data_IF_560301210073
#
_entry.id   IF_560301210073
#
_cell.length_a   1.000
_cell.length_b   1.000
_cell.length_c   1.000
_cell.angle_alpha   90.00
_cell.angle_beta   90.00
_cell.angle_gamma   90.00
#
_symmetry.space_group_name_H-M   'P 1'
#
loop_
_entity.id
_entity.type
_entity.pdbx_description
1 polymer ?
#
# COMPACT_ATOMS: atom_id res chain seq x y z
N UNK A 1 -0.93 -35.59 0.97
CA UNK A 1 0.37 -34.78 0.77
C UNK A 1 0.25 -33.39 0.39
N UNK A 2 -0.52 -32.77 0.64
CA UNK A 2 -0.56 -31.17 0.55
C UNK A 2 -0.64 -30.50 1.25
N UNK A 3 -1.13 -31.42 2.54
CA UNK A 3 -1.82 -30.48 4.08
C UNK A 3 -0.49 -30.66 5.15
N UNK A 4 0.61 -31.58 4.36
CA UNK A 4 2.21 -31.63 5.42
C UNK A 4 2.66 -30.77 5.31
N UNK A 5 2.80 -30.35 3.49
CA UNK A 5 3.56 -29.32 2.55
C UNK A 5 3.05 -27.90 3.26
N UNK A 6 2.26 -27.43 3.82
CA UNK A 6 1.69 -26.16 4.38
C UNK A 6 2.12 -26.14 5.89
N UNK A 7 1.93 -26.71 6.83
CA UNK A 7 2.64 -26.71 7.93
C UNK A 7 3.94 -26.80 7.81
N UNK A 8 4.65 -27.71 7.34
CA UNK A 8 5.94 -27.28 7.03
C UNK A 8 6.05 -26.21 6.61
N UNK A 9 5.67 -25.53 5.68
CA UNK A 9 6.01 -24.17 5.03
C UNK A 9 5.66 -23.20 5.89
N UNK A 10 4.25 -23.18 6.33
CA UNK A 10 4.15 -22.18 7.74
C UNK A 10 5.10 -21.70 8.64
N UNK A 11 5.83 -22.86 9.17
CA UNK A 11 6.69 -23.37 10.16
C UNK A 11 8.73 -22.57 9.62
N UNK A 12 8.51 -22.57 8.15
CA UNK A 12 9.47 -22.37 7.66
C UNK A 12 9.59 -20.48 7.54
N UNK A 13 8.33 -19.90 7.41
CA UNK A 13 8.30 -18.78 7.41
C UNK A 13 7.99 -18.03 8.80
N UNK A 14 7.70 -18.83 9.98
CA UNK A 14 7.92 -18.39 10.76
C UNK A 14 9.50 -18.25 11.34
N UNK A 15 10.20 -19.63 11.04
CA UNK A 15 11.82 -19.60 11.54
C UNK A 15 12.39 -17.96 10.39
N UNK A 16 11.85 -17.68 9.21
CA UNK A 16 12.29 -16.99 8.08
C UNK A 16 12.74 -15.59 8.81
N UNK A 17 13.80 -15.05 9.32
CA UNK A 17 14.15 -13.56 9.65
C UNK A 17 14.31 -12.18 9.02
N UNK A 18 13.66 -12.87 7.37
CA UNK A 18 13.61 -11.78 6.45
C UNK A 18 15.54 -11.69 6.04
N UNK A 19 16.22 -12.72 5.44
CA UNK A 19 17.19 -12.77 5.01
C UNK A 19 17.12 -12.94 3.57
N UNK A 20 17.64 -11.74 2.66
CA UNK A 20 17.19 -12.21 1.07
C UNK A 20 17.78 -13.40 0.85
N UNK A 21 18.55 -14.08 1.12
CA UNK A 21 18.96 -15.55 0.56
C UNK A 21 18.19 -16.66 0.56
N UNK A 22 17.03 -16.61 1.32
CA UNK A 22 16.13 -17.24 1.02
C UNK A 22 15.34 -17.63 -0.46
N UNK A 23 15.86 -17.57 -1.37
CA UNK A 23 15.06 -17.82 -2.83
C UNK A 23 14.66 -18.91 -2.88
N UNK A 24 15.21 -20.03 -1.86
CA UNK A 24 14.21 -21.21 -2.00
C UNK A 24 12.99 -21.70 -1.07
N UNK A 25 13.42 -20.62 -0.33
CA UNK A 25 11.96 -20.37 1.03
C UNK A 25 11.05 -19.73 -0.64
N UNK A 26 11.08 -18.61 -1.13
CA UNK A 26 10.33 -18.15 -1.83
C UNK A 26 10.02 -18.50 -3.15
N UNK A 27 10.80 -19.56 -3.77
CA UNK A 27 10.70 -21.27 -4.88
C UNK A 27 9.64 -21.70 -4.25
N UNK A 28 9.26 -21.93 -3.17
CA UNK A 28 8.81 -23.04 -2.28
C UNK A 28 6.71 -22.15 -2.25
N UNK A 29 7.11 -21.30 -1.95
CA UNK A 29 6.23 -20.51 -1.28
C UNK A 29 5.19 -20.13 -3.24
N UNK A 30 5.92 -20.37 -4.11
CA UNK A 30 5.23 -19.80 -5.26
C UNK A 30 4.49 -21.33 -5.72
N UNK A 31 4.66 -22.01 -4.98
CA UNK A 31 3.72 -23.72 -5.14
C UNK A 31 2.44 -22.90 -4.47
N UNK A 32 2.15 -22.09 -4.92
CA UNK A 32 0.28 -22.20 -4.40
C UNK A 32 -0.23 -23.07 -3.26
N UNK A 33 0.42 -22.10 -2.22
CA UNK A 33 -0.92 -22.69 -0.86
C UNK A 33 -1.41 -21.23 -0.75
N UNK A 34 -3.04 -21.33 -1.12
CA UNK A 34 -4.05 -20.29 -0.48
C UNK A 34 -4.17 -20.42 1.00
N UNK A 35 -3.46 -21.39 1.65
CA UNK A 35 -3.47 -20.85 3.28
C UNK A 35 -2.09 -20.79 3.58
N UNK A 36 -1.12 -20.23 2.94
CA UNK A 36 0.07 -19.80 3.62
C UNK A 36 -0.57 -18.21 3.17
N UNK A 37 -0.81 -17.86 1.78
CA UNK A 37 -1.14 -16.68 1.24
C UNK A 37 -2.27 -15.76 2.45
N UNK A 38 -3.47 -16.75 2.88
CA UNK A 38 -4.24 -16.05 4.43
C UNK A 38 -3.40 -15.91 5.32
N UNK A 39 -2.16 -16.80 5.91
CA UNK A 39 -2.00 -16.36 6.53
C UNK A 39 -0.85 -15.36 6.74
N UNK A 40 0.06 -15.52 5.90
CA UNK A 40 0.36 -14.09 5.63
C UNK A 40 -0.04 -12.37 5.83
N UNK A 41 -1.29 -12.70 5.29
CA UNK A 41 -2.12 -11.85 4.94
C UNK A 41 -2.96 -11.20 6.38
N UNK A 42 -2.57 -12.34 6.93
CA UNK A 42 -3.33 -11.66 8.05
C UNK A 42 -2.13 -11.15 9.57
N UNK A 43 -1.23 -11.56 9.40
CA UNK A 43 0.08 -11.34 9.96
C UNK A 43 0.23 -9.68 9.28
N UNK A 44 -0.18 -8.50 8.03
CA UNK A 44 0.31 -7.61 7.85
C UNK A 44 0.32 -6.45 8.42
N UNK A 45 -0.36 -6.26 9.52
CA UNK A 45 -0.83 -5.51 10.49
C UNK A 45 0.44 -5.24 11.21
N UNK A 46 0.89 -6.12 11.85
CA UNK A 46 1.85 -6.19 13.43
C UNK A 46 3.33 -6.91 12.50
N UNK A 47 3.63 -7.05 11.09
CA UNK A 47 4.77 -8.27 10.83
C UNK A 47 5.45 -7.93 9.28
N UNK A 48 6.12 -6.75 9.31
CA UNK A 48 6.95 -6.03 8.70
C UNK A 48 7.65 -7.29 7.30
N UNK A 49 7.72 -8.48 8.05
CA UNK A 49 8.45 -9.82 7.00
C UNK A 49 7.13 -10.52 6.32
N UNK A 50 6.34 -10.15 6.74
CA UNK A 50 4.47 -10.84 6.33
C UNK A 50 4.12 -9.68 5.20
N UNK A 51 4.76 -8.27 5.33
CA UNK A 51 4.43 -7.31 3.84
C UNK A 51 5.96 -8.04 2.98
N UNK A 52 6.65 -7.79 3.94
CA UNK A 52 7.87 -8.87 2.41
C UNK A 52 7.68 -9.60 1.64
N UNK A 53 7.41 -10.54 2.37
CA UNK A 53 7.15 -11.83 1.54
C UNK A 53 5.67 -12.29 0.56
N UNK A 54 4.69 -11.18 1.36
CA UNK A 54 3.96 -10.95 0.10
C UNK A 54 4.33 -10.28 -1.01
N UNK A 55 4.72 -8.87 -0.90
CA UNK A 55 5.11 -8.30 -1.96
C UNK A 55 6.20 -9.24 -3.21
N UNK A 56 7.47 -10.45 -2.74
CA UNK A 56 7.70 -10.55 -3.53
C UNK A 56 7.17 -11.99 -4.23
N UNK A 57 6.05 -12.52 -3.51
CA UNK A 57 5.40 -13.41 -4.39
C UNK A 57 4.37 -13.22 -5.03
N UNK A 58 4.40 -11.98 -5.04
CA UNK A 58 3.67 -10.61 -6.10
C UNK A 58 2.30 -10.98 -6.83
N UNK A 59 2.00 -11.32 -8.28
CA UNK A 59 0.88 -11.27 -8.68
C UNK A 59 -0.42 -12.64 -7.74
N UNK A 60 -0.11 -13.44 -7.02
CA UNK A 60 -0.99 -14.31 -6.10
C UNK A 60 -1.49 -13.69 -5.19
N UNK A 61 -0.71 -12.31 -4.52
CA UNK A 61 -1.02 -11.77 -3.41
C UNK A 61 -2.27 -11.04 -3.54
N UNK A 62 -2.10 -10.35 -4.97
CA UNK A 62 -2.68 -8.42 -5.26
C UNK A 62 -4.42 -9.01 -5.16
N UNK A 63 -5.32 -10.36 -5.73
CA UNK A 63 -6.53 -10.18 -5.06
C UNK A 63 -6.70 -10.63 -3.31
N UNK A 64 -5.86 -10.92 -2.77
CA UNK A 64 -6.24 -11.01 -1.18
C UNK A 64 -5.81 -9.34 -0.50
N UNK A 65 -4.69 -8.66 -1.14
CA UNK A 65 -4.16 -7.23 -0.79
C UNK A 65 -5.47 -6.39 -1.13
N UNK A 66 -6.11 -6.14 -2.75
CA UNK A 66 -7.24 -6.06 -2.89
C UNK A 66 -8.16 -5.74 -1.99
N UNK A 67 -8.95 -7.00 -1.89
CA UNK A 67 -10.06 -7.51 -0.30
C UNK A 67 -9.43 -6.73 0.71
N UNK A 68 -8.28 -6.97 1.35
CA UNK A 68 -7.99 -6.34 2.27
C UNK A 68 -7.87 -4.63 2.90
N UNK A 69 -7.90 -4.29 1.43
CA UNK A 69 -7.66 -2.55 1.47
C UNK A 69 -9.46 -1.67 1.01
N UNK A 70 -10.62 -3.14 1.66
CA UNK A 70 -11.57 -3.04 1.55
C UNK A 70 -12.23 -2.97 3.13
N UNK A 71 -10.94 -3.41 4.00
CA UNK A 71 -11.07 -3.70 5.30
C UNK A 71 -11.71 -2.68 6.16
N UNK A 72 -12.55 -2.87 7.60
CA UNK A 72 -13.22 -1.49 8.28
C UNK A 72 -11.80 -1.19 9.14
N UNK A 73 -11.19 -1.64 9.44
CA UNK A 73 -9.73 -1.46 9.83
C UNK A 73 -8.31 -0.54 8.92
N UNK A 74 -8.14 0.73 9.43
CA UNK A 74 -7.39 1.64 8.65
C UNK A 74 -5.83 0.79 8.49
N UNK A 75 -5.63 0.87 9.75
CA UNK A 75 -4.10 -0.35 9.58
C UNK A 75 -4.09 -1.69 8.75
N UNK A 76 -4.98 -2.32 8.28
CA UNK A 76 -4.94 -3.40 7.53
C UNK A 76 -5.07 -3.17 6.34
N UNK A 77 -6.27 -1.54 5.86
CA UNK A 77 -5.81 -1.68 4.62
C UNK A 77 -4.43 -0.20 4.21
N UNK A 78 -3.84 0.50 5.52
CA UNK A 78 -2.73 0.88 4.78
C UNK A 78 -1.58 -0.14 4.62
N UNK A 79 -1.39 -0.94 5.83
CA UNK A 79 -0.47 -2.33 5.27
C UNK A 79 -0.82 -2.98 3.97
N UNK A 80 -1.96 -3.40 3.73
CA UNK A 80 -2.20 -4.44 2.33
C UNK A 80 -1.58 -2.97 1.32
N UNK A 81 -1.87 -1.81 1.41
CA UNK A 81 -1.59 -0.68 0.59
C UNK A 81 0.22 -1.04 0.40
N UNK A 82 0.93 -0.96 1.24
CA UNK A 82 2.49 -0.93 1.62
C UNK A 82 2.76 -1.87 0.81
N UNK A 83 2.19 -3.48 0.97
CA UNK A 83 2.08 -4.65 0.27
C UNK A 83 2.10 -4.29 -1.58
N UNK A 84 0.82 -3.72 -1.66
CA UNK A 84 1.52 -3.39 -3.15
C UNK A 84 1.88 -2.41 -3.81
N UNK A 85 2.51 -1.81 -3.22
CA UNK A 85 3.20 -1.14 -3.59
C UNK A 85 4.80 -1.16 -3.26
N UNK A 86 5.25 -1.92 -2.45
CA UNK A 86 6.54 -2.80 -2.51
C UNK A 86 7.00 -3.94 -3.51
N UNK A 87 5.64 -4.47 -3.69
CA UNK A 87 5.42 -5.12 -4.97
C UNK A 87 5.79 -4.97 -6.33
N UNK A 88 5.71 -4.21 -6.27
CA UNK A 88 6.04 -2.87 -7.92
C UNK A 88 7.84 -3.27 -7.80
N UNK A 89 8.26 -2.67 -6.68
CA UNK A 89 9.82 -3.20 -6.38
C UNK A 89 10.36 -4.66 -7.11
N UNK A 90 9.45 -5.72 -6.48
CA UNK A 90 9.70 -6.78 -6.90
C UNK A 90 9.65 -7.08 -8.40
N UNK A 91 8.51 -6.92 -8.65
CA UNK A 91 7.58 -7.01 -9.81
C UNK A 91 6.55 -5.82 -10.73
N UNK A 92 7.71 -5.03 -11.43
CA UNK A 92 7.52 -3.92 -12.40
C UNK A 92 5.95 -3.64 -12.88
N UNK A 93 6.09 -4.99 -13.65
CA UNK A 93 5.05 -5.19 -14.80
C UNK A 93 3.38 -5.50 -13.77
N UNK A 94 3.25 -5.65 -12.09
CA UNK A 94 2.47 -5.27 -11.94
C UNK A 94 1.79 -3.68 -11.65
N UNK A 95 2.84 -3.03 -11.62
CA UNK A 95 2.24 -1.47 -11.99
C UNK A 95 1.03 -0.84 -13.01
N UNK A 96 0.99 -1.53 -14.06
CA UNK A 96 -0.09 -1.49 -15.23
C UNK A 96 -1.58 -1.92 -14.60
N UNK A 97 -1.27 -3.18 -13.62
CA UNK A 97 -2.64 -3.59 -13.45
C UNK A 97 -2.80 -2.90 -12.12
N UNK A 98 -2.03 -2.45 -11.38
CA UNK A 98 -2.06 -1.67 -9.94
C UNK A 98 -2.79 -0.42 -10.41
N UNK A 99 -2.32 0.56 -11.23
CA UNK A 99 -2.51 1.98 -12.04
C UNK A 99 -3.94 1.93 -12.52
N UNK A 100 -3.57 0.69 -13.39
CA UNK A 100 -5.23 1.15 -14.56
C UNK A 100 -6.32 1.07 -13.30
N UNK A 101 -6.45 0.75 -12.34
CA UNK A 101 -7.63 0.57 -11.24
C UNK A 101 -8.02 2.63 -10.65
N UNK A 102 -7.03 3.17 -10.95
CA UNK A 102 -7.01 4.23 -9.85
C UNK A 102 -8.31 5.08 -10.61
N UNK A 103 -8.53 5.28 -11.64
CA UNK A 103 -9.27 6.43 -12.28
C UNK A 103 -10.54 5.74 -12.20
N UNK A 104 -10.56 4.33 -11.76
CA UNK A 104 -12.09 3.43 -11.85
C UNK A 104 -12.38 3.29 -10.71
N UNK A 105 -11.64 3.76 -9.47
CA UNK A 105 -12.09 3.78 -8.47
C UNK A 105 -13.04 5.24 -7.85
N UNK A 106 -13.91 4.81 -6.94
CA UNK A 106 -14.76 6.35 -6.58
C UNK A 106 -14.42 7.13 -5.79
N UNK A 107 -14.50 8.00 -5.54
CA UNK A 107 -13.39 9.38 -4.21
C UNK A 107 -13.69 8.54 -2.80
N UNK A 108 -14.38 7.73 -2.55
CA UNK A 108 -15.14 7.28 -1.48
C UNK A 108 -13.13 6.19 -1.47
N UNK A 109 -13.06 5.57 -1.90
CA UNK A 109 -12.22 4.40 -2.21
C UNK A 109 -11.60 4.78 -2.22
N UNK A 110 -11.02 5.87 -2.77
CA UNK A 110 -9.02 6.74 -2.64
C UNK A 110 -9.06 7.47 -1.66
N UNK A 111 -9.86 8.16 -0.71
CA UNK A 111 -10.27 8.45 0.42
C UNK A 111 -9.58 7.83 1.52
N UNK A 112 -10.17 6.52 1.31
CA UNK A 112 -9.54 5.50 2.64
C UNK A 112 -8.40 4.77 2.35
N UNK A 113 -8.07 5.36 0.96
CA UNK A 113 -6.87 4.13 0.85
C UNK A 113 -5.65 5.24 0.25
N UNK A 114 -6.07 6.57 0.39
CA UNK A 114 -4.75 7.85 -0.03
C UNK A 114 -3.25 7.19 -0.19
N UNK A 115 -3.00 6.92 0.91
CA UNK A 115 -1.71 6.67 1.31
C UNK A 115 -0.89 5.84 -0.38
N UNK A 116 -1.65 4.73 -0.33
CA UNK A 116 -1.16 4.28 -1.76
C UNK A 116 -1.26 4.41 -2.86
N UNK A 117 -2.69 5.16 -3.21
CA UNK A 117 -2.60 6.30 -4.52
C UNK A 117 -1.60 7.11 -4.44
N UNK A 118 -1.02 7.57 -3.60
CA UNK A 118 -0.01 8.46 -3.67
C UNK A 118 1.40 8.47 -4.03
N UNK A 119 1.59 7.08 -3.72
CA UNK A 119 3.04 6.63 -3.45
C UNK A 119 2.97 5.70 -4.97
N UNK A 120 1.49 5.61 -5.76
CA UNK A 120 1.83 5.07 -7.02
C UNK A 120 2.04 5.89 -7.74
N UNK A 121 1.67 7.64 -7.80
CA UNK A 121 2.11 8.53 -7.96
C UNK A 121 1.74 8.79 -9.25
N UNK A 122 0.89 8.08 -9.72
CA UNK A 122 0.09 8.26 -11.67
C UNK A 122 -0.26 9.63 -12.15
N UNK A 123 0.58 10.17 -13.39
CA UNK A 123 0.54 11.31 -13.60
C UNK A 123 -0.97 11.13 -14.09
N UNK A 124 -2.04 12.75 -13.95
CA UNK A 124 -3.08 12.70 -14.21
C UNK A 124 -3.89 12.55 -13.04
N UNK A 125 -3.87 11.77 -12.02
CA UNK A 125 -4.74 10.80 -10.83
C UNK A 125 -4.92 12.28 -9.85
N UNK A 126 -3.66 13.66 -9.63
CA UNK A 126 -3.92 14.82 -8.91
C UNK A 126 -5.27 14.73 -8.82
N UNK A 127 -5.88 15.17 -9.70
CA UNK A 127 -7.41 15.20 -9.27
C UNK A 127 -8.51 15.04 -8.46
N UNK A 128 -8.53 13.68 -9.07
CA UNK A 128 -9.27 12.36 -8.02
C UNK A 128 -8.39 12.43 -6.54
N UNK A 129 -7.68 12.39 -6.46
CA UNK A 129 -6.85 12.50 -4.84
C UNK A 129 -7.12 13.76 -3.93
N UNK A 130 -7.31 15.29 -4.51
CA UNK A 130 -7.77 16.53 -4.55
C UNK A 130 -9.52 16.35 -4.22
N UNK A 131 -10.15 15.55 -4.98
CA UNK A 131 -11.66 15.57 -4.51
C UNK A 131 -11.41 14.36 -3.23
N UNK A 132 -10.78 13.54 -3.28
CA UNK A 132 -10.73 12.58 -1.91
C UNK A 132 -10.04 13.31 -0.84
N UNK A 133 -9.52 14.45 -1.23
CA UNK A 133 -9.16 15.01 0.47
C UNK A 133 -10.39 16.09 0.93
N UNK A 134 -10.74 16.64 -0.15
CA UNK A 134 -12.16 17.41 0.42
C UNK A 134 -13.61 16.58 0.34
N UNK A 135 -13.35 15.35 -0.02
CA UNK A 135 -14.45 14.28 0.81
C UNK A 135 -14.33 13.80 1.99
N UNK A 136 -13.09 13.61 2.25
CA UNK A 136 -12.99 13.10 3.71
C UNK A 136 -11.38 13.74 4.36
N UNK A 137 -11.63 15.07 4.64
CA UNK A 137 -10.59 16.12 5.24
C UNK A 137 -10.36 15.55 6.18
N UNK A 138 -9.09 14.64 6.88
CA UNK A 138 -8.56 15.17 8.58
C UNK A 138 -7.28 15.90 7.97
N UNK A 139 -6.98 16.05 9.74
CA UNK A 139 -5.47 16.30 9.57
C UNK A 139 -3.77 15.89 9.08
N UNK A 140 -4.51 14.40 9.45
CA UNK A 140 -3.78 13.67 9.07
C UNK A 140 -3.08 13.25 7.95
N UNK A 141 -4.65 13.27 6.86
CA UNK A 141 -4.68 12.58 5.21
C UNK A 141 -4.39 14.56 4.66
N UNK A 142 -4.65 15.47 5.36
CA UNK A 142 -3.99 17.06 4.86
C UNK A 142 -2.53 16.68 4.80
N UNK A 143 -1.98 17.03 6.06
CA UNK A 143 -0.39 16.18 6.32
C UNK A 143 -0.06 16.03 5.43
N UNK A 144 -0.52 14.70 5.06
CA UNK A 144 0.01 13.75 3.82
C UNK A 144 0.20 14.24 2.44
N UNK A 145 -0.70 14.71 2.16
CA UNK A 145 -0.96 15.50 0.60
C UNK A 145 -0.24 16.76 1.00
N UNK A 146 0.24 17.55 2.08
CA UNK A 146 0.92 18.75 1.84
C UNK A 146 2.63 18.44 1.87
N UNK A 147 2.75 17.11 2.18
CA UNK A 147 4.34 16.82 2.14
C UNK A 147 4.30 15.13 1.27
N UNK A 148 3.82 15.48 0.13
CA UNK A 148 3.68 14.20 -0.70
C UNK A 148 4.51 14.18 -1.73
N UNK A 149 5.27 15.25 -2.35
CA UNK A 149 6.41 15.63 -3.23
C UNK A 149 5.72 15.75 -4.57
N UNK A 150 4.55 15.82 -4.54
CA UNK A 150 3.60 16.48 -5.54
C UNK A 150 3.41 17.91 -5.41
N UNK A 151 3.79 18.55 -6.50
CA UNK A 151 4.12 20.12 -6.03
C UNK A 151 2.31 20.80 -6.38
N UNK A 152 1.81 19.94 -7.70
CA UNK A 152 0.74 20.20 -7.88
C UNK A 152 -0.60 20.09 -7.05
N UNK A 153 -0.33 18.72 -5.98
CA UNK A 153 -0.77 18.49 -4.68
C UNK A 153 -0.51 19.15 -3.85
N UNK A 154 0.33 19.15 -3.76
CA UNK A 154 0.87 20.28 -2.03
C UNK A 154 0.16 21.43 -2.35
N UNK A 155 0.20 22.50 -3.78
CA UNK A 155 -0.11 23.68 -3.94
C UNK A 155 -1.49 23.70 -3.29
N UNK A 156 -2.44 22.93 -4.06
CA UNK A 156 -3.95 22.80 -3.82
C UNK A 156 -4.20 22.07 -2.85
N UNK A 157 -3.71 21.21 -1.95
CA UNK A 157 -3.53 21.35 -0.65
C UNK A 157 -3.95 22.01 0.46
N UNK A 158 -2.61 22.90 -0.07
CA UNK A 158 -2.62 23.70 0.57
C UNK A 158 -3.73 25.00 0.99
N UNK A 159 -4.74 25.12 -0.50
CA UNK A 159 -5.84 26.11 -0.24
C UNK A 159 -6.63 25.56 0.43
N UNK A 160 -7.28 23.89 -0.17
CA UNK A 160 -7.90 23.14 0.70
C UNK A 160 -7.97 23.42 2.34
N UNK A 161 -6.79 23.16 2.93
CA UNK A 161 -6.38 23.13 4.07
C UNK A 161 -6.97 24.92 4.64
N UNK A 162 -6.38 25.84 3.93
CA UNK A 162 -6.88 27.51 4.58
C UNK A 162 -8.31 27.24 4.59
N UNK A 163 -9.03 26.91 3.26
CA UNK A 163 -10.26 27.44 2.97
C UNK A 163 -11.15 26.51 4.28
N UNK A 164 -10.84 25.26 4.80
CA UNK A 164 -10.93 24.60 6.13
C UNK A 164 -10.22 25.40 7.44
N UNK A 165 -9.73 26.06 7.26
CA UNK A 165 -9.05 27.40 8.47
C UNK A 165 -8.59 26.57 9.36
N UNK A 166 -7.09 25.99 8.85
CA UNK A 166 -5.92 25.31 9.11
C UNK A 166 -5.06 26.25 8.84
N UNK A 167 -4.18 26.34 9.61
CA UNK A 167 -2.72 27.43 9.62
C UNK A 167 -1.99 26.48 8.85
N UNK A 168 -1.30 26.67 7.76
CA UNK A 168 0.07 25.30 7.08
C UNK A 168 1.03 26.37 7.61
N UNK A 169 2.01 26.09 8.16
CA UNK A 169 3.31 26.13 8.50
C UNK A 169 3.80 25.58 7.86
N UNK A 170 5.10 26.26 6.49
CA UNK A 170 5.94 25.59 5.54
C UNK A 170 7.00 24.97 6.61
N UNK A 171 7.43 23.74 6.02
CA UNK A 171 8.67 22.95 6.98
C UNK A 171 8.17 22.00 8.18
N UNK A 172 6.95 22.17 8.76
CA UNK A 172 6.17 21.36 9.65
C UNK A 172 5.80 20.01 9.13
N UNK A 173 6.40 19.05 8.94
CA UNK A 173 6.08 17.71 8.80
C UNK A 173 7.46 17.16 7.72
N UNK A 174 8.76 17.17 7.76
CA UNK A 174 9.41 15.80 7.44
C UNK A 174 9.33 14.71 8.20
N UNK A 175 8.26 14.06 8.09
CA UNK A 175 7.46 12.70 8.66
C UNK A 175 7.21 11.82 7.52
N UNK A 176 8.28 10.96 7.27
CA UNK A 176 7.44 9.65 6.32
C UNK A 176 6.15 9.64 6.13
N UNK A 177 5.62 10.29 5.68
CA UNK A 177 4.18 9.95 4.55
C UNK A 177 4.91 9.37 3.46
N UNK A 178 3.73 9.37 2.51
CA UNK A 178 3.76 8.74 1.33
C UNK A 178 4.53 9.89 0.52
N UNK A 179 5.21 9.46 0.05
CA UNK A 179 6.16 10.11 -1.14
C UNK A 179 5.70 9.87 -2.30
N UNK A 180 5.00 10.54 -3.56
CA UNK A 180 4.84 10.82 -4.75
C UNK A 180 5.61 9.89 -5.72
N UNK A 181 5.03 9.05 -6.07
CA UNK A 181 5.67 7.98 -7.09
C UNK A 181 6.44 6.95 -6.57
N UNK A 182 6.87 6.58 -4.96
CA UNK A 182 7.57 5.64 -4.32
C UNK A 182 7.24 4.52 -4.82
N UNK A 183 6.21 3.87 -5.61
CA UNK A 183 6.10 2.67 -6.01
C UNK A 183 6.76 2.44 -7.48
N UNK A 184 7.48 3.06 -7.52
CA UNK A 184 7.86 3.22 -8.98
C UNK A 184 9.58 2.71 -9.22
#
# INVERSE_FOLDING_TARGET
>A
ALKHGSDAMLKLIEEWKGDKSSKELLNAINIFDQKVLNHLSNLIENDKNAIELLARIGQPAISIMKRKMRSNKQSIRFAAGDVLVKMIEYHPNALTSLTSAINKNGVRTIARNYPFYIRLGQSGSEEILLKALRYNFSTTMCVDYLNCGSKTIEDRATKIAKDNGYIVTPGFGSHSGPIWGSGS
#
